data_IF_040464830440
#
_entry.id   IF_040464830440
#
_cell.length_a   1.000
_cell.length_b   1.000
_cell.length_c   1.000
_cell.angle_alpha   90.00
_cell.angle_beta   90.00
_cell.angle_gamma   90.00
#
_symmetry.space_group_name_H-M   'P 1'
#
loop_
_entity.id
_entity.type
_entity.pdbx_description
1 polymer ?
#
# COMPACT_ATOMS: atom_id res chain seq x y z
N UNK A 1 17.90 48.25 13.03
CA UNK A 1 18.94 49.04 13.15
C UNK A 1 18.99 49.78 14.15
N UNK A 2 19.43 50.57 15.01
CA UNK A 2 19.27 52.18 15.22
C UNK A 2 20.47 52.36 15.80
N UNK A 3 20.41 53.65 14.72
CA UNK A 3 21.95 54.62 15.46
C UNK A 3 21.84 55.83 16.45
N UNK A 4 22.04 55.37 17.75
CA UNK A 4 22.36 56.18 18.60
C UNK A 4 23.32 57.17 18.86
N UNK A 5 24.34 57.17 17.91
CA UNK A 5 25.70 57.64 17.84
C UNK A 5 25.38 59.18 16.80
N UNK A 6 26.88 59.88 17.66
CA UNK A 6 26.52 61.61 17.00
C UNK A 6 26.66 61.60 15.43
N UNK A 7 27.34 59.85 14.93
CA UNK A 7 28.03 60.27 13.53
C UNK A 7 27.41 59.22 12.56
N UNK A 8 26.68 58.82 11.41
CA UNK A 8 26.52 58.54 10.59
C UNK A 8 27.31 56.93 10.56
N UNK A 9 26.71 55.65 10.79
CA UNK A 9 26.75 54.53 10.32
C UNK A 9 26.95 53.95 9.34
N UNK A 10 27.90 53.57 9.19
CA UNK A 10 27.78 52.47 8.42
C UNK A 10 28.01 50.90 8.83
N UNK A 11 27.08 50.30 7.96
CA UNK A 11 26.86 48.61 8.90
C UNK A 11 27.10 48.05 6.84
N UNK A 12 27.38 46.49 7.25
CA UNK A 12 27.56 45.46 6.37
C UNK A 12 27.08 43.75 7.39
N UNK A 13 26.74 43.19 6.67
CA UNK A 13 26.44 42.20 7.12
C UNK A 13 27.50 41.33 6.91
N UNK A 14 27.99 40.64 8.08
CA UNK A 14 29.18 39.51 7.67
C UNK A 14 28.87 37.99 7.14
N UNK A 15 28.92 37.94 6.11
CA UNK A 15 28.43 36.65 5.24
C UNK A 15 28.20 35.46 6.18
N UNK A 16 26.96 34.54 6.17
CA UNK A 16 27.07 33.25 7.15
C UNK A 16 27.85 32.31 7.10
N UNK A 17 28.32 31.56 7.66
CA UNK A 17 29.33 30.76 8.09
C UNK A 17 28.55 29.35 7.99
N UNK A 18 27.32 28.89 8.79
CA UNK A 18 26.78 27.74 8.31
C UNK A 18 25.33 27.49 7.20
N UNK A 19 25.74 25.92 6.71
CA UNK A 19 24.84 25.97 5.80
C UNK A 19 23.26 26.24 6.04
N UNK A 20 22.78 26.40 7.44
CA UNK A 20 21.27 26.65 7.59
C UNK A 20 21.33 28.36 7.22
N UNK A 21 22.79 29.03 7.80
CA UNK A 21 22.58 30.51 7.99
C UNK A 21 22.57 31.06 6.61
N UNK A 22 23.13 30.19 5.66
CA UNK A 22 23.00 30.98 4.32
C UNK A 22 21.84 30.85 3.76
N UNK A 23 20.30 29.85 4.30
CA UNK A 23 19.24 30.25 4.13
C UNK A 23 18.68 31.32 4.11
N UNK A 24 18.83 32.48 4.85
CA UNK A 24 18.79 33.22 5.35
C UNK A 24 18.97 34.33 4.54
N UNK A 25 18.43 35.19 4.02
CA UNK A 25 18.37 36.82 3.29
C UNK A 25 18.16 38.10 4.01
N UNK A 26 18.75 38.99 4.42
CA UNK A 26 18.71 40.25 4.66
C UNK A 26 18.70 41.46 3.53
N UNK A 27 18.27 42.14 3.95
CA UNK A 27 17.80 43.69 2.63
C UNK A 27 17.40 44.54 3.58
N UNK A 28 18.35 45.48 3.68
CA UNK A 28 19.70 45.32 2.66
C UNK A 28 20.68 45.01 3.59
N UNK A 29 21.61 44.41 2.99
CA UNK A 29 23.03 43.75 3.71
C UNK A 29 23.86 45.04 4.24
N UNK A 30 23.96 45.70 3.89
CA UNK A 30 25.00 47.21 4.15
C UNK A 30 24.21 48.57 3.55
N UNK A 31 24.68 49.50 4.22
CA UNK A 31 24.16 51.00 3.81
C UNK A 31 24.60 51.75 5.18
N UNK A 32 24.11 53.43 5.04
CA UNK A 32 24.06 54.01 6.28
C UNK A 32 22.80 54.11 6.66
N UNK A 33 23.49 54.61 7.59
CA UNK A 33 22.39 55.13 9.01
C UNK A 33 22.50 56.11 9.92
N UNK A 34 21.79 57.05 9.54
CA UNK A 34 22.14 58.94 10.03
C UNK A 34 22.30 59.15 11.29
N UNK A 35 22.67 59.58 12.88
CA UNK A 35 22.42 59.56 13.72
C UNK A 35 20.27 60.30 13.93
N UNK A 36 20.48 59.33 15.30
CA UNK A 36 19.24 59.26 15.51
C UNK A 36 18.05 58.95 15.01
N UNK A 37 18.56 58.10 13.12
CA UNK A 37 18.00 57.04 12.49
C UNK A 37 17.74 55.56 12.98
N UNK A 38 16.56 54.91 12.05
CA UNK A 38 16.24 53.72 12.16
C UNK A 38 16.55 52.91 10.44
N UNK A 39 17.18 51.95 10.55
CA UNK A 39 17.03 51.09 9.32
C UNK A 39 16.31 50.01 9.69
N UNK A 40 15.20 49.66 8.70
CA UNK A 40 14.26 48.05 8.97
C UNK A 40 15.42 47.01 7.83
N UNK A 41 15.58 45.98 8.53
CA UNK A 41 16.27 45.03 7.95
C UNK A 41 15.37 43.84 7.79
N UNK A 42 14.68 43.33 6.57
CA UNK A 42 13.80 42.79 6.17
C UNK A 42 14.71 41.10 6.06
N UNK A 43 14.19 40.37 6.67
CA UNK A 43 14.69 38.74 6.83
C UNK A 43 13.79 37.70 6.11
N UNK A 44 14.47 37.32 5.36
CA UNK A 44 13.47 36.24 4.47
C UNK A 44 14.21 35.11 4.73
N UNK A 45 13.81 33.99 4.94
CA UNK A 45 14.53 32.58 5.29
C UNK A 45 13.57 31.21 4.72
N UNK A 46 14.52 30.65 4.31
CA UNK A 46 13.95 29.62 3.46
C UNK A 46 14.85 27.95 3.20
N UNK A 47 14.82 27.68 4.87
CA UNK A 47 15.49 26.52 5.42
C UNK A 47 15.26 25.24 4.10
N UNK A 48 15.92 24.34 4.19
CA UNK A 48 16.23 23.34 3.33
C UNK A 48 16.99 22.10 4.22
N UNK A 49 17.10 22.28 5.83
CA UNK A 49 17.35 21.06 6.80
C UNK A 49 16.58 21.45 7.84
N UNK A 50 15.92 20.26 7.97
CA UNK A 50 14.79 20.05 9.59
C UNK A 50 15.52 20.08 10.95
N UNK A 51 14.77 20.63 11.87
CA UNK A 51 15.59 20.14 13.42
C UNK A 51 15.17 22.02 13.93
N UNK A 52 15.91 21.75 15.22
CA UNK A 52 16.25 23.01 16.00
C UNK A 52 17.35 23.70 15.59
N UNK A 53 17.14 24.88 15.48
CA UNK A 53 18.18 25.55 15.46
C UNK A 53 18.99 26.77 16.08
N UNK A 54 19.76 27.15 16.19
CA UNK A 54 20.12 28.97 16.36
C UNK A 54 21.48 29.06 15.75
N UNK A 55 21.25 30.13 15.12
CA UNK A 55 21.70 31.14 14.31
C UNK A 55 22.59 32.69 14.83
N UNK A 56 23.41 33.12 14.46
CA UNK A 56 24.25 34.43 14.51
C UNK A 56 24.51 34.94 13.29
N UNK A 57 24.13 36.06 13.48
CA UNK A 57 24.19 37.18 12.39
C UNK A 57 24.74 38.25 12.96
N UNK A 58 26.32 38.88 12.33
CA UNK A 58 26.97 39.97 12.64
C UNK A 58 26.87 40.91 11.90
N UNK A 59 26.59 42.24 12.28
CA UNK A 59 26.48 43.69 11.44
C UNK A 59 27.86 44.34 12.00
N UNK A 60 28.95 44.50 11.11
CA UNK A 60 29.72 45.19 11.16
C UNK A 60 29.58 46.53 10.77
N UNK A 61 29.94 47.08 12.30
CA UNK A 61 29.53 48.29 11.66
C UNK A 61 30.73 49.47 11.60
N UNK A 62 31.45 50.41 10.82
CA UNK A 62 32.56 50.82 10.55
C UNK A 62 32.69 51.51 11.93
N UNK A 63 34.05 51.85 12.97
CA UNK A 63 34.13 52.80 14.48
C UNK A 63 33.71 52.08 15.39
N UNK A 64 32.91 50.78 14.75
CA UNK A 64 32.82 49.77 16.37
C UNK A 64 33.34 48.83 16.60
N UNK A 65 34.65 48.47 17.51
CA UNK A 65 35.22 47.23 17.88
C UNK A 65 34.72 46.27 17.43
N UNK A 66 33.33 45.68 18.01
CA UNK A 66 32.54 44.55 18.37
C UNK A 66 31.35 45.03 17.04
N UNK A 67 31.04 43.47 16.63
CA UNK A 67 29.84 43.72 15.88
C UNK A 67 29.06 43.35 16.86
N UNK A 68 27.32 44.23 16.30
CA UNK A 68 26.50 43.79 16.99
C UNK A 68 25.88 42.51 15.80
N UNK A 69 25.39 42.06 16.95
CA UNK A 69 24.88 40.11 16.87
C UNK A 69 23.52 40.00 17.37
N UNK A 70 23.27 39.46 16.02
CA UNK A 70 21.55 39.32 15.97
C UNK A 70 21.52 37.86 16.25
N UNK A 71 20.73 37.07 17.05
CA UNK A 71 20.78 35.72 17.33
C UNK A 71 19.53 35.26 16.83
N UNK A 72 19.41 34.28 16.02
CA UNK A 72 17.84 33.96 15.56
C UNK A 72 17.43 32.22 15.82
N UNK A 73 16.37 32.46 16.39
CA UNK A 73 16.05 30.46 17.00
C UNK A 73 15.24 29.60 16.38
N UNK A 74 14.84 28.86 16.09
CA UNK A 74 13.68 28.13 15.60
C UNK A 74 13.32 26.46 15.70
N UNK A 75 12.47 25.78 15.15
CA UNK A 75 12.74 24.53 14.66
C UNK A 75 11.72 24.64 13.49
N UNK A 76 12.97 24.08 11.96
CA UNK A 76 12.16 23.49 10.89
C UNK A 76 11.60 22.12 10.98
N UNK A 77 10.11 21.89 11.08
CA UNK A 77 9.68 21.39 10.56
C UNK A 77 9.29 20.62 9.45
N UNK A 78 9.17 19.51 8.88
CA UNK A 78 8.11 19.09 7.59
C UNK A 78 6.72 19.11 7.59
N UNK A 79 6.03 18.58 6.66
CA UNK A 79 4.50 18.49 6.78
C UNK A 79 3.85 17.73 8.00
N UNK A 80 3.03 18.20 8.68
CA UNK A 80 2.31 17.72 9.71
C UNK A 80 0.96 17.01 9.24
N UNK A 81 0.83 15.36 9.11
CA UNK A 81 -0.23 14.59 8.87
C UNK A 81 -0.31 13.49 9.62
N UNK A 82 -1.71 12.82 9.47
CA UNK A 82 -2.02 11.41 10.39
C UNK A 82 -3.20 10.79 9.27
N UNK A 83 -3.25 9.65 9.67
CA UNK A 83 -4.07 8.87 9.07
C UNK A 83 -5.38 9.10 9.97
N UNK A 84 -6.51 9.17 9.60
CA UNK A 84 -8.09 8.65 10.23
C UNK A 84 -8.33 7.57 11.22
N UNK A 85 -7.29 6.36 10.73
CA UNK A 85 -7.83 5.01 11.47
C UNK A 85 -6.45 4.91 12.20
N UNK A 86 -6.12 4.20 12.93
CA UNK A 86 -4.93 3.68 13.73
C UNK A 86 -4.90 2.52 12.87
N UNK A 87 -5.53 1.91 12.42
CA UNK A 87 -4.96 0.22 11.19
C UNK A 87 -6.14 0.02 10.34
N UNK A 88 -5.34 -1.04 9.45
CA UNK A 88 -6.57 -1.18 8.28
C UNK A 88 -6.53 -2.75 9.06
N UNK A 89 -7.95 -3.37 9.36
CA UNK A 89 -7.82 -4.31 9.43
C UNK A 89 -9.09 -5.26 9.02
N UNK A 90 -8.52 -6.09 7.85
CA UNK A 90 -9.07 -6.82 6.51
C UNK A 90 -9.81 -8.31 7.19
N UNK A 91 -9.23 -8.79 8.24
CA UNK A 91 -9.73 -9.72 8.86
C UNK A 91 -9.69 -10.95 8.40
N UNK A 92 -10.49 -12.05 7.81
CA UNK A 92 -10.55 -12.95 6.87
C UNK A 92 -10.77 -12.44 5.83
N UNK A 93 -9.51 -12.81 4.91
CA UNK A 93 -9.86 -12.35 3.23
C UNK A 93 -10.06 -13.93 2.68
N UNK A 94 -11.03 -14.20 1.88
CA UNK A 94 -10.70 -15.04 0.59
C UNK A 94 -9.69 -15.41 -0.02
N UNK A 95 -8.74 -16.64 -0.92
CA UNK A 95 -7.86 -16.97 -1.69
C UNK A 95 -8.30 -16.32 -2.91
N UNK A 96 -7.48 -15.41 -3.52
CA UNK A 96 -7.55 -14.82 -4.77
C UNK A 96 -8.29 -13.77 -4.88
N UNK A 97 -9.20 -13.60 -4.07
CA UNK A 97 -10.76 -12.11 -3.31
C UNK A 97 -9.91 -11.24 -3.34
N UNK A 98 -10.68 -10.59 -4.03
CA UNK A 98 -9.88 -9.35 -3.86
C UNK A 98 -10.88 -8.55 -2.67
N UNK A 99 -10.13 -7.80 -1.26
CA UNK A 99 -10.90 -6.92 -0.93
C UNK A 99 -10.14 -5.77 -0.67
N UNK A 100 -10.97 -4.49 -0.29
CA UNK A 100 -10.67 -3.15 0.23
C UNK A 100 -10.97 -2.28 1.18
N UNK A 101 -10.42 -1.96 1.88
CA UNK A 101 -10.39 -0.86 3.26
C UNK A 101 -9.77 0.47 2.53
N UNK A 102 -10.68 1.57 2.75
CA UNK A 102 -10.33 2.77 2.96
C UNK A 102 -9.43 3.37 3.93
N UNK A 103 -8.84 4.11 3.85
CA UNK A 103 -8.14 5.24 4.97
C UNK A 103 -8.19 6.49 4.25
N UNK A 104 -8.30 7.68 5.39
CA UNK A 104 -8.00 9.23 4.73
C UNK A 104 -6.43 9.53 5.47
N UNK A 105 -5.72 9.65 4.62
CA UNK A 105 -4.53 10.86 5.13
C UNK A 105 -4.72 12.53 5.10
N UNK A 106 -4.60 13.45 5.81
CA UNK A 106 -4.64 14.44 6.01
C UNK A 106 -3.41 15.39 6.64
N UNK A 107 -3.66 16.28 5.72
CA UNK A 107 -2.35 17.02 5.87
C UNK A 107 -2.90 18.58 6.71
N UNK A 108 -2.27 18.41 7.80
CA UNK A 108 -2.52 19.22 8.83
C UNK A 108 -1.85 20.57 8.89
N UNK A 109 -0.67 20.86 8.09
CA UNK A 109 0.21 21.51 7.74
C UNK A 109 -0.48 22.61 7.21
N UNK A 110 0.64 23.74 6.81
CA UNK A 110 0.75 25.18 5.97
C UNK A 110 0.98 25.15 4.97
N UNK A 111 1.51 23.38 4.46
CA UNK A 111 2.60 23.85 3.31
C UNK A 111 1.68 22.19 2.62
N UNK A 112 1.89 22.38 1.31
CA UNK A 112 1.77 21.83 0.49
C UNK A 112 2.76 20.06 0.21
N UNK A 113 1.99 18.61 1.07
CA UNK A 113 2.59 17.79 1.13
C UNK A 113 2.60 17.00 -0.19
N UNK A 114 3.88 16.68 -0.71
CA UNK A 114 3.91 15.23 -1.83
C UNK A 114 4.62 14.06 -1.00
N UNK A 115 3.62 12.75 -1.29
CA UNK A 115 4.06 11.42 -0.56
C UNK A 115 4.15 10.85 -1.88
N UNK A 116 4.51 9.40 -1.15
CA UNK A 116 4.00 8.35 -1.99
C UNK A 116 4.15 7.44 -1.06
N UNK A 117 3.28 6.06 -1.28
CA UNK A 117 3.09 5.03 -0.35
C UNK A 117 2.91 3.62 -0.84
N UNK A 118 3.78 3.19 -0.15
CA UNK A 118 3.86 1.47 -0.13
C UNK A 118 4.06 0.54 0.62
N UNK A 119 4.02 -0.90 0.65
CA UNK A 119 4.07 -1.74 2.23
C UNK A 119 5.55 -2.46 1.75
N UNK A 120 6.10 -2.11 2.82
CA UNK A 120 7.40 -3.21 2.85
C UNK A 120 6.96 -4.73 3.42
N UNK A 121 7.57 -5.42 2.44
CA UNK A 121 7.29 -7.17 2.61
C UNK A 121 6.02 -7.59 2.02
N UNK A 122 5.45 -6.53 1.17
CA UNK A 122 4.61 -7.64 0.19
C UNK A 122 5.10 -7.98 -1.23
N UNK A 123 6.55 -8.59 -0.93
CA UNK A 123 6.52 -8.87 -2.04
C UNK A 123 7.24 -8.46 -3.25
N UNK A 124 8.16 -8.88 -4.24
CA UNK A 124 9.12 -8.46 -5.17
C UNK A 124 8.30 -9.08 -6.58
N UNK A 125 8.06 -9.92 -6.56
CA UNK A 125 7.40 -10.74 -7.65
C UNK A 125 6.26 -10.88 -8.45
N UNK A 126 5.47 -11.49 -9.27
CA UNK A 126 4.56 -10.90 -10.21
C UNK A 126 3.28 -10.44 -9.37
N UNK A 127 2.80 -9.70 -9.49
CA UNK A 127 1.29 -9.12 -8.98
C UNK A 127 0.11 -10.43 -8.80
N UNK A 128 -0.74 -10.32 -7.89
CA UNK A 128 -1.50 -11.50 -7.42
C UNK A 128 -2.52 -11.25 -8.66
N UNK A 129 -3.14 -12.98 -8.80
CA UNK A 129 -4.00 -12.56 -10.30
C UNK A 129 -5.42 -13.02 -8.71
N UNK A 130 -6.68 -12.30 -9.33
CA UNK A 130 -7.70 -13.03 -8.63
C UNK A 130 -8.05 -13.88 -9.23
N UNK A 131 -8.82 -14.77 -8.84
CA UNK A 131 -9.79 -16.00 -8.85
C UNK A 131 -10.38 -15.85 -10.60
N UNK A 132 -11.28 -14.74 -10.40
CA UNK A 132 -12.27 -14.78 -11.39
C UNK A 132 -10.97 -14.92 -12.94
N UNK A 133 -10.21 -14.18 -12.82
CA UNK A 133 -9.44 -14.34 -13.98
C UNK A 133 -8.26 -15.68 -13.94
N UNK A 134 -8.09 -16.29 -12.79
CA UNK A 134 -7.45 -17.79 -12.67
C UNK A 134 -8.32 -18.75 -13.53
N UNK A 135 -10.17 -18.61 -13.39
CA UNK A 135 -10.78 -19.44 -13.79
C UNK A 135 -11.01 -19.29 -15.33
N UNK A 136 -10.92 -17.91 -15.87
CA UNK A 136 -10.72 -17.76 -17.03
C UNK A 136 -10.13 -18.58 -18.26
N UNK A 137 -8.64 -18.57 -17.78
CA UNK A 137 -7.53 -19.63 -18.23
C UNK A 137 -8.13 -21.13 -18.25
N UNK A 138 -8.68 -21.01 -19.42
CA UNK A 138 -8.71 -23.12 -19.49
C UNK A 138 -7.24 -23.72 -20.01
N UNK A 139 -6.22 -22.58 -20.13
CA UNK A 139 -5.21 -23.72 -20.53
C UNK A 139 -4.14 -23.60 -19.36
N UNK A 140 -4.50 -24.81 -18.61
CA UNK A 140 -3.34 -25.46 -17.87
C UNK A 140 -3.54 -25.65 -16.11
N UNK A 141 -2.47 -26.15 -15.57
CA UNK A 141 -2.78 -26.66 -14.09
C UNK A 141 -2.39 -25.31 -13.30
N UNK A 142 -2.31 -24.34 -13.61
CA UNK A 142 -2.30 -23.05 -12.12
C UNK A 142 -2.23 -23.38 -10.92
N UNK A 143 -3.55 -24.19 -10.21
CA UNK A 143 -3.56 -24.94 -9.13
C UNK A 143 -2.90 -25.97 -8.69
N UNK A 144 -1.58 -25.87 -9.11
CA UNK A 144 -0.38 -26.55 -8.43
C UNK A 144 0.70 -26.15 -7.75
N UNK A 145 0.78 -26.98 -6.69
CA UNK A 145 1.76 -26.18 -5.63
C UNK A 145 2.71 -24.87 -6.06
N UNK A 146 2.91 -23.82 -5.46
CA UNK A 146 4.07 -22.93 -5.17
C UNK A 146 5.32 -23.50 -5.82
N UNK A 147 6.29 -23.76 -7.19
CA UNK A 147 7.22 -24.02 -6.98
C UNK A 147 8.37 -23.74 -6.10
N UNK A 148 9.44 -23.90 -5.44
CA UNK A 148 10.45 -24.00 -4.98
C UNK A 148 10.85 -22.83 -5.40
N UNK A 149 11.28 -22.04 -4.74
CA UNK A 149 12.32 -20.84 -5.03
C UNK A 149 12.06 -19.49 -6.08
N UNK A 150 10.02 -19.49 -6.01
CA UNK A 150 9.60 -18.26 -6.96
C UNK A 150 9.41 -17.04 -5.94
N UNK A 151 10.31 -16.08 -5.83
CA UNK A 151 9.91 -14.41 -5.18
C UNK A 151 8.26 -14.77 -4.63
N UNK A 152 7.87 -13.63 -3.50
CA UNK A 152 6.36 -13.81 -3.16
C UNK A 152 6.10 -13.12 -4.04
N UNK A 153 4.96 -13.18 -4.13
CA UNK A 153 3.86 -11.98 -5.22
C UNK A 153 3.47 -10.66 -4.23
N UNK A 154 3.69 -10.20 -5.22
CA UNK A 154 2.63 -8.46 -4.77
C UNK A 154 1.44 -9.07 -4.61
N UNK A 155 0.70 -8.75 -3.37
CA UNK A 155 -0.98 -9.00 -3.16
C UNK A 155 -1.52 -7.60 -2.95
N UNK A 156 -0.83 -6.41 -2.39
CA UNK A 156 -1.68 -5.24 -2.04
C UNK A 156 -1.49 -4.40 -3.41
N UNK A 157 -2.83 -3.53 -3.48
CA UNK A 157 -2.76 -2.72 -4.61
C UNK A 157 -3.27 -1.49 -3.62
N UNK A 158 -2.58 -0.31 -3.88
CA UNK A 158 -3.03 1.24 -2.81
C UNK A 158 -3.45 2.24 -3.91
N UNK A 159 -4.29 2.76 -4.19
CA UNK A 159 -5.10 3.92 -4.78
C UNK A 159 -5.57 5.18 -3.90
N UNK A 160 -5.11 6.25 -4.28
CA UNK A 160 -3.43 6.73 -4.67
C UNK A 160 -2.64 5.59 -3.91
N UNK A 161 -1.65 5.58 -5.15
CA UNK A 161 0.10 4.89 -4.43
C UNK A 161 0.92 6.64 -4.28
N UNK A 162 0.66 7.63 -4.55
CA UNK A 162 1.49 8.70 -4.60
C UNK A 162 0.84 10.04 -5.33
N UNK A 163 1.05 11.53 -4.78
CA UNK A 163 0.33 12.66 -4.86
C UNK A 163 0.67 13.82 -4.19
N UNK A 164 0.07 14.86 -4.21
CA UNK A 164 0.28 15.95 -3.73
C UNK A 164 -1.16 16.44 -2.56
N UNK A 165 -0.88 16.52 -1.13
CA UNK A 165 -2.43 17.20 -0.37
C UNK A 165 -1.50 18.58 0.10
N UNK A 166 -2.93 19.18 -0.80
CA UNK A 166 -2.64 20.58 -0.13
C UNK A 166 -2.44 21.05 1.36
N UNK A 167 -2.46 22.42 1.67
CA UNK A 167 -2.43 22.78 3.28
C UNK A 167 -3.42 22.72 3.20
N UNK A 168 -4.16 22.24 4.79
CA UNK A 168 -5.47 21.53 5.50
C UNK A 168 -5.91 21.08 4.40
N UNK A 169 -5.62 20.40 3.84
CA UNK A 169 -6.41 18.75 2.47
C UNK A 169 -6.23 17.64 2.76
N UNK A 170 -7.37 16.69 2.70
CA UNK A 170 -7.50 15.44 2.96
C UNK A 170 -7.72 14.56 1.53
N UNK A 171 -7.47 13.46 1.78
CA UNK A 171 -7.08 12.19 0.72
C UNK A 171 -7.03 10.74 0.88
N UNK A 172 -8.33 10.10 0.30
CA UNK A 172 -8.90 9.18 0.18
C UNK A 172 -7.97 8.19 -0.28
N UNK A 173 -7.85 7.33 0.50
CA UNK A 173 -6.88 6.17 0.19
C UNK A 173 -7.25 5.04 -0.15
N UNK A 174 -7.15 4.01 -1.29
CA UNK A 174 -7.92 2.96 -1.12
C UNK A 174 -6.72 1.31 -1.17
N UNK A 175 -6.52 0.32 0.12
CA UNK A 175 -5.70 -0.51 -0.05
C UNK A 175 -6.49 -1.62 -0.30
N UNK A 176 -6.53 -2.71 -1.55
CA UNK A 176 -6.94 -3.71 -2.12
C UNK A 176 -5.63 -4.92 -1.57
N UNK A 177 -6.28 -5.82 -0.99
CA UNK A 177 -5.42 -7.25 -0.95
C UNK A 177 -6.34 -8.04 -1.82
N UNK A 178 -5.20 -8.80 -2.37
CA UNK A 178 -6.05 -9.84 -3.12
C UNK A 178 -4.48 -10.88 -3.16
N UNK A 179 -5.07 -11.88 -1.62
CA UNK A 179 -3.83 -12.78 -1.25
C UNK A 179 -4.01 -14.10 -2.29
N UNK A 180 -3.15 -14.55 -2.90
CA UNK A 180 -2.82 -16.01 -3.18
C UNK A 180 -1.77 -16.77 -2.43
N UNK A 181 -1.86 -16.82 -1.34
CA UNK A 181 -0.87 -17.47 -0.34
C UNK A 181 -2.03 -16.95 1.06
N UNK A 182 -1.82 -18.53 1.55
CA UNK A 182 -3.13 -18.85 2.88
C UNK A 182 -1.60 -18.35 3.78
N UNK A 183 -2.10 -17.04 4.28
CA UNK A 183 -1.25 -16.44 5.37
C UNK A 183 -1.79 -15.70 6.52
N UNK A 184 -1.19 -15.39 7.57
CA UNK A 184 -1.56 -14.23 8.73
C UNK A 184 -0.68 -12.76 8.15
N UNK A 185 -0.91 -11.84 8.15
CA UNK A 185 -0.09 -10.65 7.56
C UNK A 185 -0.15 -9.54 8.85
N UNK A 186 0.80 -8.77 8.96
CA UNK A 186 1.02 -7.88 9.88
C UNK A 186 2.47 -7.09 9.48
N UNK A 187 1.93 -6.16 8.73
CA UNK A 187 2.46 -5.07 7.69
C UNK A 187 2.45 -3.93 7.97
N UNK A 188 2.81 -2.90 7.03
CA UNK A 188 2.64 -1.36 7.40
C UNK A 188 2.26 -0.63 5.99
N UNK A 189 1.61 0.03 5.41
CA UNK A 189 1.55 1.00 4.72
C UNK A 189 2.23 2.14 5.14
N UNK A 190 3.46 2.32 4.34
CA UNK A 190 4.09 3.35 4.80
C UNK A 190 4.14 4.82 3.98
N UNK A 191 4.38 5.56 4.11
CA UNK A 191 4.49 7.47 3.62
C UNK A 191 6.10 7.71 3.72
N UNK A 192 6.78 7.49 2.45
CA UNK A 192 7.51 8.43 2.78
C UNK A 192 6.95 10.21 1.91
N UNK A 193 7.71 10.98 2.39
CA UNK A 193 7.30 12.36 1.89
C UNK A 193 8.66 13.12 1.28
N UNK A 194 8.62 13.79 0.30
CA UNK A 194 9.29 14.41 -0.59
C UNK A 194 9.89 15.60 0.32
N UNK A 195 11.27 15.47 0.28
CA UNK A 195 12.04 16.88 0.70
C UNK A 195 12.21 16.39 2.06
N UNK A 196 11.72 15.53 3.14
CA UNK A 196 11.50 15.81 4.08
C UNK A 196 12.13 14.07 4.55
N UNK A 197 11.53 12.77 3.73
CA UNK A 197 12.09 11.58 4.13
C UNK A 197 11.63 10.39 3.59
N UNK A 198 12.20 9.34 4.24
CA UNK A 198 11.71 7.89 3.48
C UNK A 198 11.08 7.50 5.23
N UNK A 199 9.87 6.59 4.70
CA UNK A 199 9.26 6.30 6.13
C UNK A 199 9.05 6.79 7.14
N UNK A 200 8.42 8.08 7.25
CA UNK A 200 7.78 9.24 8.14
C UNK A 200 6.91 8.54 8.70
N UNK A 201 5.78 7.96 8.18
CA UNK A 201 4.49 7.64 8.65
C UNK A 201 4.34 6.13 8.66
N UNK A 202 3.85 5.22 9.54
CA UNK A 202 3.28 3.96 9.08
C UNK A 202 1.66 3.48 9.62
N UNK A 203 1.04 2.86 9.09
CA UNK A 203 -0.01 2.57 9.49
C UNK A 203 0.03 1.13 9.24
N UNK A 204 -0.85 0.69 10.45
CA UNK A 204 -0.62 -1.28 10.52
C UNK A 204 -1.66 -1.59 9.37
N UNK A 205 -1.16 -2.84 9.14
CA UNK A 205 -2.35 -3.63 8.08
C UNK A 205 -2.36 -4.71 8.86
N UNK A 206 -3.60 -5.56 9.42
CA UNK A 206 -3.81 -7.14 9.58
C UNK A 206 -4.70 -7.42 8.46
N UNK A 207 -4.48 -8.95 8.30
CA UNK A 207 -5.04 -9.73 7.62
C UNK A 207 -5.22 -10.87 8.09
N UNK A 208 -6.00 -11.68 7.67
CA UNK A 208 -5.68 -13.67 7.58
C UNK A 208 -6.58 -13.95 6.07
N UNK A 209 -5.56 -14.46 5.31
CA UNK A 209 -6.26 -15.38 4.12
C UNK A 209 -5.98 -16.73 4.61
N UNK A 210 -7.22 -17.19 4.30
CA UNK A 210 -8.46 -18.56 4.32
C UNK A 210 -8.74 -19.37 3.21
N UNK A 211 -8.61 -20.06 2.97
CA UNK A 211 -9.43 -21.09 1.98
C UNK A 211 -10.71 -21.48 2.51
N UNK A 212 -12.34 -20.89 2.07
CA UNK A 212 -13.24 -21.47 2.45
C UNK A 212 -14.03 -23.40 2.31
N UNK A 213 -13.74 -23.71 3.61
CA UNK A 213 -14.44 -25.07 3.75
C UNK A 213 -15.51 -25.61 3.05
N UNK A 214 -15.61 -25.95 1.86
CA UNK A 214 -16.95 -26.21 0.92
C UNK A 214 -17.09 -27.79 1.44
N UNK A 215 -18.30 -28.10 1.45
CA UNK A 215 -19.08 -29.16 1.72
C UNK A 215 -19.68 -29.60 0.86
N UNK A 216 -19.98 -31.03 0.64
CA UNK A 216 -20.70 -32.50 -0.42
C UNK A 216 -21.90 -32.84 1.14
N UNK A 217 -23.55 -31.95 0.65
CA UNK A 217 -23.92 -33.18 1.86
C UNK A 217 -24.18 -34.12 1.37
N UNK A 218 -24.18 -34.95 0.18
CA UNK A 218 -24.02 -36.13 -0.40
C UNK A 218 -22.86 -36.60 -0.83
N UNK A 219 -22.15 -37.34 -0.53
CA UNK A 219 -20.54 -37.81 -1.16
C UNK A 219 -20.67 -38.49 -2.23
N UNK A 220 -22.02 -39.36 -2.11
CA UNK A 220 -22.59 -40.90 -3.09
C UNK A 220 -23.20 -40.08 -4.46
N UNK A 221 -22.36 -40.52 -5.19
CA UNK A 221 -23.09 -40.66 -6.74
C UNK A 221 -23.82 -41.51 -7.42
N UNK A 222 -24.41 -41.56 -7.56
CA UNK A 222 -25.15 -43.33 -8.19
C UNK A 222 -25.84 -43.54 -9.29
N UNK A 223 -24.73 -43.67 -10.64
CA UNK A 223 -25.27 -43.89 -12.08
C UNK A 223 -25.97 -44.77 -12.42
N UNK A 224 -25.93 -45.87 -11.54
CA UNK A 224 -26.81 -47.45 -11.63
C UNK A 224 -26.14 -48.13 -12.91
N UNK A 225 -27.10 -48.56 -13.73
CA UNK A 225 -27.15 -49.29 -15.29
C UNK A 225 -26.71 -48.38 -15.97
N UNK A 226 -25.31 -48.39 -16.21
CA UNK A 226 -24.75 -47.40 -17.52
C UNK A 226 -24.51 -48.64 -18.80
N UNK A 227 -24.87 -48.16 -20.08
CA UNK A 227 -24.34 -48.85 -21.11
C UNK A 227 -22.74 -48.31 -21.88
N UNK A 228 -22.01 -49.28 -22.23
CA UNK A 228 -20.75 -48.93 -22.77
C UNK A 228 -20.73 -47.93 -23.70
N UNK A 229 -19.51 -46.82 -23.42
CA UNK A 229 -19.52 -45.79 -24.35
C UNK A 229 -20.76 -44.71 -24.17
N UNK A 230 -21.80 -45.24 -23.58
CA UNK A 230 -22.72 -43.68 -23.57
C UNK A 230 -22.53 -42.84 -22.06
N UNK A 231 -22.59 -41.72 -22.51
CA UNK A 231 -22.19 -40.79 -21.64
C UNK A 231 -23.66 -40.68 -20.67
N UNK A 232 -23.25 -40.67 -19.28
CA UNK A 232 -24.55 -40.00 -18.61
C UNK A 232 -24.10 -39.36 -17.19
N UNK A 233 -25.17 -38.47 -17.09
CA UNK A 233 -24.92 -36.89 -16.08
C UNK A 233 -25.31 -37.27 -14.86
N UNK A 234 -24.95 -36.75 -13.83
CA UNK A 234 -25.41 -36.49 -12.71
C UNK A 234 -24.76 -35.12 -11.57
N UNK A 235 -25.85 -34.72 -11.06
CA UNK A 235 -25.14 -33.35 -10.56
C UNK A 235 -24.67 -33.69 -8.75
N UNK A 236 -23.74 -33.34 -8.65
CA UNK A 236 -22.85 -33.03 -7.44
C UNK A 236 -23.57 -31.79 -6.85
N UNK A 237 -23.85 -31.61 -5.73
CA UNK A 237 -24.40 -30.43 -4.77
C UNK A 237 -22.81 -30.21 -3.78
N UNK A 238 -22.31 -29.20 -4.47
CA UNK A 238 -21.20 -28.43 -3.73
C UNK A 238 -21.66 -27.26 -2.50
N UNK A 239 -21.81 -26.98 -1.27
CA UNK A 239 -22.58 -26.14 -0.43
C UNK A 239 -21.12 -25.33 0.26
N UNK A 240 -21.63 -23.79 0.05
CA UNK A 240 -20.44 -22.82 1.07
C UNK A 240 -21.07 -22.31 2.16
N UNK A 241 -21.33 -23.07 3.31
CA UNK A 241 -21.65 -22.38 4.61
C UNK A 241 -20.89 -20.96 5.40
N UNK A 242 -19.93 -20.92 4.26
CA UNK A 242 -19.29 -19.89 5.28
C UNK A 242 -19.45 -18.67 4.58
N UNK A 243 -18.95 -17.68 5.46
CA UNK A 243 -19.01 -15.76 5.27
C UNK A 243 -17.94 -15.64 4.14
N UNK A 244 -17.57 -16.25 3.48
CA UNK A 244 -16.04 -16.68 3.08
C UNK A 244 -16.68 -17.08 0.89
N UNK A 245 -16.44 -15.92 0.08
CA UNK A 245 -16.44 -16.93 -1.48
C UNK A 245 -14.93 -17.51 -1.54
N UNK A 246 -15.94 -18.70 -2.04
CA UNK A 246 -14.82 -19.77 -2.37
C UNK A 246 -14.64 -20.26 -3.76
N UNK A 247 -13.99 -20.98 -4.44
CA UNK A 247 -13.72 -21.59 -5.35
C UNK A 247 -13.56 -23.43 -5.34
N UNK A 248 -14.30 -23.53 -6.44
CA UNK A 248 -14.05 -25.34 -6.51
C UNK A 248 -13.44 -25.74 -8.07
N UNK A 249 -12.46 -26.97 -7.92
CA UNK A 249 -12.10 -27.59 -8.67
C UNK A 249 -12.33 -28.85 -9.49
N UNK A 250 -12.91 -29.73 -10.43
CA UNK A 250 -13.29 -31.28 -9.73
C UNK A 250 -11.83 -31.05 -10.65
N UNK A 251 -10.87 -32.11 -9.76
CA UNK A 251 -9.62 -32.48 -10.39
C UNK A 251 -9.99 -33.38 -11.86
N UNK A 252 -9.10 -33.36 -12.64
CA UNK A 252 -8.76 -34.62 -13.69
C UNK A 252 -8.59 -35.90 -13.09
N UNK A 253 -9.29 -37.03 -13.77
CA UNK A 253 -9.20 -38.36 -13.43
C UNK A 253 -7.11 -38.94 -13.45
N UNK A 254 -6.37 -39.06 -12.96
CA UNK A 254 -5.13 -39.54 -13.22
C UNK A 254 -5.34 -41.27 -13.47
N UNK A 255 -4.60 -41.43 -14.05
CA UNK A 255 -4.08 -43.00 -14.78
C UNK A 255 -4.44 -43.61 -16.28
N UNK A 256 -3.49 -43.83 -16.70
CA UNK A 256 -3.40 -44.68 -17.91
C UNK A 256 -4.47 -45.14 -19.13
N UNK A 257 -4.11 -45.23 -19.93
CA UNK A 257 -4.80 -45.59 -21.26
C UNK A 257 -6.24 -46.74 -21.05
N UNK A 258 -6.15 -47.11 -19.86
CA UNK A 258 -6.88 -48.24 -19.85
C UNK A 258 -7.89 -48.22 -18.60
N UNK A 259 -8.72 -47.34 -18.36
CA UNK A 259 -9.45 -46.94 -17.52
C UNK A 259 -10.74 -48.12 -17.83
N UNK A 260 -11.38 -48.23 -16.96
CA UNK A 260 -12.92 -48.71 -17.23
C UNK A 260 -13.89 -47.68 -17.34
N UNK A 261 -13.62 -46.78 -16.05
CA UNK A 261 -14.76 -45.58 -16.40
C UNK A 261 -13.86 -44.50 -16.52
N UNK A 262 -14.66 -43.59 -17.64
CA UNK A 262 -14.20 -42.07 -17.75
C UNK A 262 -14.56 -41.03 -16.79
N UNK A 263 -14.53 -40.37 -16.13
CA UNK A 263 -15.56 -39.02 -15.60
C UNK A 263 -15.05 -37.65 -16.01
N UNK A 264 -15.69 -36.89 -16.18
CA UNK A 264 -15.45 -35.50 -16.49
C UNK A 264 -16.33 -34.52 -16.07
N UNK A 265 -16.24 -32.88 -16.34
CA UNK A 265 -17.14 -32.16 -15.73
C UNK A 265 -17.60 -31.32 -17.05
N UNK A 266 -18.38 -30.54 -17.73
CA UNK A 266 -17.91 -29.68 -18.84
C UNK A 266 -17.95 -27.77 -17.83
N UNK A 267 -18.19 -27.97 -16.61
CA UNK A 267 -18.39 -26.96 -15.59
C UNK A 267 -17.21 -27.28 -14.36
N UNK A 268 -16.19 -27.69 -15.29
CA UNK A 268 -14.83 -28.90 -14.05
C UNK A 268 -14.53 -27.51 -12.97
N UNK A 269 -14.77 -26.29 -13.13
CA UNK A 269 -14.72 -25.06 -11.48
C UNK A 269 -15.60 -24.20 -11.88
N UNK A 270 -15.39 -23.40 -10.64
CA UNK A 270 -16.49 -22.36 -10.23
C UNK A 270 -16.25 -21.06 -8.75
N UNK A 271 -16.97 -20.34 -8.75
CA UNK A 271 -16.91 -19.42 -7.71
C UNK A 271 -17.97 -19.63 -7.19
N UNK A 272 -18.19 -20.55 -5.45
CA UNK A 272 -19.33 -20.27 -4.89
C UNK A 272 -19.10 -19.15 -3.87
N UNK A 273 -20.56 -18.63 -3.74
CA UNK A 273 -20.55 -17.32 -3.04
C UNK A 273 -20.92 -17.71 -1.41
N UNK A 274 -20.79 -17.03 -0.61
CA UNK A 274 -20.78 -17.21 0.68
C UNK A 274 -22.55 -18.05 0.94
N UNK A 275 -22.59 -18.47 2.02
CA UNK A 275 -24.34 -19.43 2.43
C UNK A 275 -24.85 -19.54 1.36
N UNK A 276 -23.64 -20.18 -0.12
CA UNK A 276 -24.97 -20.85 -1.06
C UNK A 276 -24.31 -22.15 -1.41
N UNK A 277 -25.19 -22.98 -2.96
CA UNK A 277 -24.88 -24.05 -3.03
C UNK A 277 -24.68 -23.71 -4.47
N UNK A 278 -24.15 -24.76 -5.04
CA UNK A 278 -23.75 -24.90 -6.94
C UNK A 278 -24.15 -26.32 -7.09
N UNK A 279 -24.46 -26.24 -8.18
CA UNK A 279 -24.81 -28.13 -8.39
C UNK A 279 -23.37 -28.30 -10.12
N UNK A 280 -22.75 -28.93 -9.35
CA UNK A 280 -21.65 -29.35 -10.57
C UNK A 280 -22.14 -30.99 -11.20
N UNK A 281 -21.97 -30.48 -13.02
CA UNK A 281 -22.72 -31.65 -13.81
C UNK A 281 -21.05 -32.68 -13.68
N UNK A 282 -21.40 -33.56 -13.22
CA UNK A 282 -20.52 -34.78 -13.40
C UNK A 282 -20.47 -35.87 -14.51
N UNK A 283 -20.12 -35.73 -15.72
CA UNK A 283 -20.05 -36.79 -16.88
C UNK A 283 -19.37 -38.32 -16.51
N UNK A 284 -19.96 -39.74 -16.61
CA UNK A 284 -19.38 -40.73 -16.79
C UNK A 284 -19.54 -41.35 -18.14
N UNK A 285 -18.33 -42.22 -18.13
CA UNK A 285 -18.72 -43.61 -19.64
C UNK A 285 -17.95 -44.59 -19.10
N UNK A 286 -18.36 -45.30 -18.60
CA UNK A 286 -18.00 -46.96 -18.91
C UNK A 286 -17.34 -47.23 -20.20
N UNK A 287 -15.84 -47.72 -19.96
CA UNK A 287 -15.21 -47.83 -21.02
C UNK A 287 -15.30 -49.97 -21.23
N UNK A 288 -15.36 -50.76 -20.02
CA UNK A 288 -15.16 -51.75 -19.80
C UNK A 288 -16.37 -51.93 -19.33
N UNK A 289 -17.40 -53.80 -19.39
CA UNK A 289 -18.40 -54.09 -18.40
C UNK A 289 -17.53 -55.02 -17.26
N UNK A 290 -18.73 -54.53 -16.60
CA UNK A 290 -18.18 -55.19 -15.10
C UNK A 290 -18.87 -54.56 -13.69
N UNK A 291 -18.82 -54.80 -12.71
CA UNK A 291 -19.48 -54.04 -11.71
C UNK A 291 -17.72 -53.42 -11.11
N UNK A 292 -17.95 -51.87 -11.31
CA UNK A 292 -17.14 -50.86 -10.76
C UNK A 292 -17.49 -49.96 -9.72
N UNK A 293 -16.82 -50.33 -8.20
CA UNK A 293 -17.05 -49.56 -7.46
C UNK A 293 -16.26 -48.26 -7.47
#
# INVERSE_FOLDING_TARGET
LCNKGAIAALFNLVPPATALGSCFMFLPQEGFIMPDELQAIQISFTPTILGQFTEEFKFRVIGSPEPVTLTIRGCVIGPTFHFNVPALHFGDVSFGFPHTLSCCLTNTSLVPMTFSLWIPGDGSGKASIPSSVQLADHTGPSWRKRAPGRAEPREFTITPCRGTIRDHGTLDIQVTLCSNTVKQYQLALVVDVEGVGKEVLALLITARCVVPKLQVPNPIVTFGRCFLKHPYQQMLTLVNNTDLPGCYRVLPQEGSKDVAVWFSSPVPCGIIQPHSSVEVPLTLAAQKTGEHH
#
